data_IF_005305147616
#
_entry.id   IF_005305147616
#
_cell.length_a   1.000
_cell.length_b   1.000
_cell.length_c   1.000
_cell.angle_alpha   90.00
_cell.angle_beta   90.00
_cell.angle_gamma   90.00
#
_symmetry.space_group_name_H-M   'P 1'
#
loop_
_entity.id
_entity.type
_entity.pdbx_description
1 polymer ?
#
# COMPACT_ATOMS: atom_id res chain seq x y z
N UNK A 1 -7.26 -0.02 -1.37
CA UNK A 1 -7.61 1.00 -2.05
C UNK A 1 -8.34 0.34 -2.97
N UNK A 2 -8.99 1.22 -3.75
CA UNK A 2 -9.80 0.68 -4.51
C UNK A 2 -8.86 1.32 -6.00
N UNK A 3 -8.61 0.24 -6.76
CA UNK A 3 -7.58 1.23 -7.68
C UNK A 3 -8.47 2.00 -8.61
N UNK A 4 -8.29 3.11 -9.33
CA UNK A 4 -9.36 4.20 -9.85
C UNK A 4 -8.87 4.19 -11.14
N UNK A 5 -9.25 3.57 -12.56
CA UNK A 5 -9.38 3.59 -13.83
C UNK A 5 -8.49 5.05 -13.97
N UNK A 6 -7.20 5.05 -15.14
CA UNK A 6 -6.83 6.22 -15.40
C UNK A 6 -7.23 7.67 -15.78
N UNK A 7 -8.59 7.60 -16.29
CA UNK A 7 -9.18 8.30 -16.60
C UNK A 7 -9.92 9.29 -15.56
N UNK A 8 -10.38 8.18 -14.49
CA UNK A 8 -10.87 8.86 -13.53
C UNK A 8 -9.75 9.88 -12.55
N UNK A 9 -8.86 9.23 -12.33
CA UNK A 9 -7.85 9.56 -11.49
C UNK A 9 -7.17 11.15 -12.28
N UNK A 10 -7.27 11.15 -13.58
CA UNK A 10 -7.10 12.16 -14.52
C UNK A 10 -8.36 13.23 -14.13
N UNK A 11 -9.60 13.11 -14.32
CA UNK A 11 -10.15 13.68 -14.27
C UNK A 11 -10.85 14.45 -12.43
N UNK A 12 -10.23 13.48 -11.69
CA UNK A 12 -10.28 13.69 -10.19
C UNK A 12 -8.60 14.99 -9.91
N UNK A 13 -7.71 15.44 -10.57
CA UNK A 13 -6.75 15.82 -10.34
C UNK A 13 -7.27 17.02 -11.30
N UNK A 14 -7.82 17.49 -12.67
CA UNK A 14 -8.14 18.44 -13.46
C UNK A 14 -9.38 19.53 -12.19
N UNK A 15 -10.07 18.16 -11.85
CA UNK A 15 -11.04 19.28 -10.54
C UNK A 15 -10.52 19.78 -9.43
N UNK A 16 -9.26 18.90 -9.20
CA UNK A 16 -8.59 19.92 -8.15
C UNK A 16 -7.66 21.06 -8.23
N UNK A 17 -7.27 20.79 -9.74
CA UNK A 17 -6.76 21.98 -10.40
C UNK A 17 -7.76 23.20 -10.24
N UNK A 18 -9.39 22.90 -11.21
CA UNK A 18 -10.07 24.01 -11.68
C UNK A 18 -10.49 24.35 -10.22
N UNK A 19 -10.54 23.72 -9.17
CA UNK A 19 -10.91 24.61 -7.99
C UNK A 19 -9.85 25.09 -7.35
N UNK A 20 -8.48 25.27 -7.65
CA UNK A 20 -7.60 26.23 -7.08
C UNK A 20 -6.49 24.87 -5.96
N UNK A 21 -7.01 23.80 -6.13
CA UNK A 21 -6.37 23.01 -4.80
C UNK A 21 -5.07 22.57 -5.20
N UNK A 22 -4.64 22.61 -6.37
CA UNK A 22 -3.27 22.62 -6.87
C UNK A 22 -2.82 23.66 -7.95
N UNK A 23 -2.04 23.53 -7.88
CA UNK A 23 -1.01 24.35 -9.33
C UNK A 23 0.08 23.60 -9.94
N UNK A 24 0.10 23.33 -10.76
CA UNK A 24 0.58 23.26 -12.59
C UNK A 24 1.91 24.06 -12.14
N UNK A 25 3.42 24.00 -12.05
CA UNK A 25 4.29 23.78 -12.14
C UNK A 25 5.41 23.62 -13.05
N UNK A 26 5.61 23.78 -14.49
CA UNK A 26 5.93 22.71 -15.56
C UNK A 26 4.99 21.38 -15.45
N UNK A 27 5.76 20.19 -15.12
CA UNK A 27 5.19 19.40 -15.41
C UNK A 27 5.12 18.09 -13.90
N UNK A 28 4.90 18.95 -13.01
CA UNK A 28 4.42 18.64 -12.09
C UNK A 28 3.08 19.42 -11.36
N UNK A 29 2.37 18.84 -10.34
CA UNK A 29 1.21 19.17 -9.24
C UNK A 29 1.82 19.50 -8.13
N UNK A 30 2.01 20.70 -7.98
CA UNK A 30 2.55 20.78 -6.34
C UNK A 30 1.11 21.32 -5.64
N UNK A 31 0.56 21.27 -4.36
CA UNK A 31 -0.28 21.59 -3.49
C UNK A 31 -0.84 23.12 -3.40
N UNK A 32 -1.88 24.06 -3.44
CA UNK A 32 -2.04 24.87 -3.04
C UNK A 32 -1.70 25.31 -1.84
N UNK A 33 -1.35 26.53 -1.14
CA UNK A 33 -1.15 27.07 0.32
C UNK A 33 -2.86 26.32 0.83
N UNK A 34 -3.72 26.52 0.29
CA UNK A 34 -5.02 25.63 1.37
C UNK A 34 -5.24 24.13 1.02
N UNK A 35 -4.57 23.59 -0.03
CA UNK A 35 -4.17 22.34 -0.09
C UNK A 35 -3.46 22.03 0.90
N UNK A 36 -2.36 22.74 1.09
CA UNK A 36 -1.16 22.29 2.09
C UNK A 36 -1.50 22.59 3.52
N UNK A 37 -2.42 23.39 3.84
CA UNK A 37 -2.94 23.67 5.19
C UNK A 37 -3.85 21.99 5.43
N UNK A 38 -4.77 22.16 4.69
CA UNK A 38 -5.44 21.06 4.77
C UNK A 38 -4.81 19.43 4.90
N UNK A 39 -3.91 19.27 4.11
CA UNK A 39 -3.03 18.27 4.36
C UNK A 39 -2.30 18.61 6.11
N UNK A 40 -1.82 19.57 6.37
CA UNK A 40 -1.01 19.89 7.17
C UNK A 40 -1.93 19.39 8.69
N UNK A 41 -3.71 20.09 8.65
CA UNK A 41 -4.70 19.72 9.99
C UNK A 41 -4.52 17.77 9.75
N UNK A 42 -4.68 17.33 8.34
CA UNK A 42 -5.12 16.00 8.38
C UNK A 42 -3.96 15.12 8.97
N UNK A 43 -2.77 15.82 8.66
CA UNK A 43 -1.63 15.00 9.47
C UNK A 43 -1.40 15.10 10.70
N UNK A 44 -1.65 16.45 11.05
CA UNK A 44 -1.47 16.42 12.90
C UNK A 44 -2.84 15.89 13.19
N UNK A 45 -3.91 15.30 12.49
CA UNK A 45 -5.38 14.88 13.45
C UNK A 45 -4.84 12.96 13.63
N UNK A 46 -3.63 12.99 12.47
CA UNK A 46 -3.17 11.23 12.78
C UNK A 46 -2.06 11.31 13.81
N UNK A 47 -1.30 12.54 14.26
CA UNK A 47 -0.57 12.31 14.99
C UNK A 47 -1.49 12.37 16.15
N UNK A 48 -2.53 13.09 16.77
CA UNK A 48 -3.02 13.13 17.57
C UNK A 48 -3.96 11.55 18.02
N UNK A 49 -4.21 10.68 17.13
CA UNK A 49 -4.72 9.75 17.09
C UNK A 49 -3.82 8.48 17.05
N UNK A 50 -2.40 8.19 16.68
CA UNK A 50 -1.48 7.49 16.49
C UNK A 50 -1.15 7.97 18.47
N UNK A 51 -0.74 8.96 19.31
CA UNK A 51 -0.71 9.36 20.34
C UNK A 51 -1.34 9.16 21.53
N UNK A 52 -2.93 8.92 21.01
CA UNK A 52 -3.97 8.31 21.77
C UNK A 52 -3.97 6.97 21.97
N UNK A 53 -3.58 6.26 21.44
CA UNK A 53 -3.38 4.64 20.76
C UNK A 53 -1.90 4.02 21.58
N UNK A 54 -0.89 4.77 21.51
CA UNK A 54 0.55 4.48 21.58
C UNK A 54 1.30 5.58 22.78
N UNK A 55 2.06 5.13 23.75
CA UNK A 55 2.73 5.77 24.39
C UNK A 55 4.14 5.97 23.54
N UNK A 56 4.98 6.93 23.83
CA UNK A 56 6.10 7.43 23.33
C UNK A 56 7.65 5.84 23.50
N UNK A 57 7.69 5.76 24.61
CA UNK A 57 8.19 4.34 24.36
C UNK A 57 8.23 3.31 24.03
N UNK A 58 6.64 3.23 24.05
CA UNK A 58 6.12 1.44 23.04
C UNK A 58 6.08 2.13 21.54
N UNK A 59 5.67 3.03 21.45
CA UNK A 59 5.79 3.68 19.69
C UNK A 59 7.52 3.26 19.49
N UNK A 60 8.26 3.97 20.33
CA UNK A 60 9.67 4.16 19.81
C UNK A 60 10.18 2.50 19.66
N UNK A 61 10.14 1.44 20.70
CA UNK A 61 10.40 0.44 20.90
C UNK A 61 10.04 -0.29 19.66
N UNK A 62 8.76 -0.44 19.29
CA UNK A 62 8.19 -0.65 17.63
C UNK A 62 8.57 -0.68 16.67
N UNK A 63 8.93 0.80 16.70
CA UNK A 63 9.14 1.69 15.33
C UNK A 63 10.72 1.30 15.25
N UNK A 64 11.49 0.78 16.15
CA UNK A 64 13.04 0.54 16.17
C UNK A 64 13.90 -0.10 15.07
N UNK A 65 12.85 -1.56 14.72
CA UNK A 65 13.79 -2.40 13.63
C UNK A 65 13.00 -1.58 12.25
N UNK A 66 12.06 -1.08 12.02
CA UNK A 66 11.22 -0.55 10.80
C UNK A 66 12.58 0.33 9.54
N UNK A 67 13.33 0.67 10.27
CA UNK A 67 14.32 1.48 9.13
C UNK A 67 15.88 0.49 8.92
N UNK A 68 15.91 -0.45 9.40
CA UNK A 68 16.34 -1.47 8.95
C UNK A 68 16.24 -1.96 7.42
N UNK A 69 15.15 -2.82 7.67
CA UNK A 69 14.21 -3.89 6.93
C UNK A 69 13.97 -2.64 5.97
N UNK A 70 13.28 -1.55 5.91
CA UNK A 70 13.53 -0.60 4.83
C UNK A 70 14.91 -0.37 3.88
N UNK A 71 15.75 -0.10 4.82
CA UNK A 71 17.05 0.07 4.06
C UNK A 71 17.13 -1.40 3.30
N UNK A 72 16.84 -2.16 3.67
CA UNK A 72 17.18 -3.63 2.97
C UNK A 72 15.99 -3.98 1.59
N UNK A 73 15.03 -3.23 1.60
CA UNK A 73 13.78 -3.47 0.41
C UNK A 73 14.29 -3.27 -0.62
N UNK A 74 13.79 -3.71 -1.57
CA UNK A 74 14.01 -3.70 -2.90
C UNK A 74 13.10 -2.54 -3.55
N UNK A 75 13.72 -1.80 -3.31
CA UNK A 75 12.65 -0.36 -3.49
C UNK A 75 13.03 0.29 -5.14
N UNK A 76 11.53 0.30 -5.86
CA UNK A 76 11.77 0.31 -7.82
C UNK A 76 11.48 1.90 -8.09
N UNK A 77 10.35 2.29 -7.65
CA UNK A 77 10.10 3.32 -7.88
C UNK A 77 8.21 3.50 -7.02
N UNK A 78 7.74 4.23 -7.06
CA UNK A 78 6.44 4.70 -6.78
C UNK A 78 5.96 5.23 -5.42
N UNK A 79 4.87 4.53 -4.53
CA UNK A 79 4.74 5.18 -3.51
C UNK A 79 5.06 4.98 -2.52
N UNK A 80 6.10 3.96 -2.19
CA UNK A 80 7.10 3.74 -1.51
C UNK A 80 8.77 4.29 -1.15
N UNK A 81 8.55 4.77 -2.25
CA UNK A 81 9.95 5.89 -3.28
C UNK A 81 9.82 6.93 -2.36
N UNK A 82 8.76 7.52 -2.83
CA UNK A 82 8.01 8.76 -2.36
C UNK A 82 7.37 9.32 -0.78
N UNK A 83 7.38 8.48 0.12
CA UNK A 83 7.13 8.32 1.48
C UNK A 83 8.31 8.33 1.76
N UNK A 84 9.88 7.12 1.74
CA UNK A 84 10.92 7.60 1.78
C UNK A 84 11.89 8.49 1.97
N UNK A 85 11.28 9.34 0.66
CA UNK A 85 11.83 10.59 0.79
C UNK A 85 11.23 11.82 1.56
N UNK A 86 10.06 11.60 2.36
CA UNK A 86 9.04 12.79 3.26
C UNK A 86 10.10 12.30 4.66
N UNK A 87 10.48 13.46 5.42
CA UNK A 87 10.94 13.46 6.73
C UNK A 87 9.93 12.69 7.67
N UNK A 88 11.02 12.20 8.55
CA UNK A 88 9.77 11.44 9.49
C UNK A 88 9.36 12.25 10.74
N UNK A 89 8.54 12.60 11.54
CA UNK A 89 7.85 13.28 12.20
C UNK A 89 8.74 13.04 13.46
N UNK A 90 8.95 14.06 13.88
CA UNK A 90 9.64 13.81 15.34
C UNK A 90 8.96 13.46 16.79
N UNK A 91 7.47 13.35 16.79
CA UNK A 91 6.54 12.63 17.42
C UNK A 91 7.00 11.08 17.43
N UNK A 92 7.31 10.39 18.70
CA UNK A 92 7.45 9.40 18.27
C UNK A 92 6.08 8.29 17.82
N UNK A 93 5.18 8.62 18.34
CA UNK A 93 3.87 7.58 18.01
C UNK A 93 3.61 7.91 16.40
N UNK A 94 3.30 8.86 15.86
CA UNK A 94 3.37 9.63 14.48
C UNK A 94 4.04 9.32 13.75
N UNK A 95 5.52 8.59 14.12
CA UNK A 95 6.49 8.03 13.35
C UNK A 95 6.55 6.68 13.14
N UNK A 96 5.67 6.09 14.51
CA UNK A 96 5.47 4.73 14.29
C UNK A 96 4.43 4.30 13.13
N UNK A 97 3.44 5.60 13.19
CA UNK A 97 2.08 5.37 12.02
C UNK A 97 2.93 5.46 11.01
N UNK A 98 3.65 5.92 10.46
CA UNK A 98 4.41 6.48 9.28
C UNK A 98 5.29 5.78 8.96
N UNK A 99 6.17 4.87 9.56
CA UNK A 99 6.77 3.92 9.49
C UNK A 99 5.78 2.87 9.23
N UNK A 100 5.14 2.51 9.92
CA UNK A 100 3.77 0.94 9.78
C UNK A 100 3.47 1.33 7.70
N UNK A 101 2.74 2.63 7.87
CA UNK A 101 2.59 2.90 6.72
C UNK A 101 3.17 2.50 5.30
N UNK A 102 4.47 2.70 5.57
CA UNK A 102 5.80 2.55 4.87
C UNK A 102 5.61 0.74 4.85
N UNK A 103 5.76 0.00 5.86
CA UNK A 103 5.62 -1.35 5.02
C UNK A 103 4.72 -1.90 4.98
N UNK A 104 3.11 -0.95 5.14
CA UNK A 104 2.48 -1.45 4.28
C UNK A 104 2.76 -1.45 3.18
N UNK A 105 3.69 -0.13 2.29
CA UNK A 105 3.12 0.20 0.66
C UNK A 105 4.69 -1.05 0.17
N UNK A 106 5.34 -1.17 0.98
CA UNK A 106 6.27 -2.32 0.55
C UNK A 106 5.57 -3.46 0.38
N UNK A 107 5.03 -4.18 0.72
CA UNK A 107 4.18 -5.34 0.61
C UNK A 107 3.19 -5.09 -0.51
N UNK A 108 2.48 -4.32 -0.84
CA UNK A 108 1.87 -3.74 -1.53
C UNK A 108 2.53 -3.43 -2.99
N UNK A 109 3.67 -2.70 -3.03
CA UNK A 109 4.66 -2.84 -4.17
C UNK A 109 5.05 -4.35 -4.21
N UNK A 110 5.62 -4.83 -3.37
CA UNK A 110 5.66 -6.77 -3.74
C UNK A 110 4.59 -6.91 -4.49
N UNK A 111 3.65 -6.63 -4.05
CA UNK A 111 2.35 -7.59 -4.60
C UNK A 111 2.03 -6.97 -5.81
N UNK A 112 2.12 -5.84 -6.11
CA UNK A 112 1.85 -5.32 -7.55
C UNK A 112 3.20 -6.39 -8.90
N UNK A 113 4.75 -5.89 -7.60
CA UNK A 113 5.49 -6.77 -8.64
C UNK A 113 5.38 -8.45 -9.25
N UNK A 114 4.69 -9.16 -8.09
CA UNK A 114 4.36 -10.38 -8.71
C UNK A 114 3.18 -10.26 -9.45
N UNK A 115 1.92 -9.97 -9.18
CA UNK A 115 1.00 -9.49 -10.46
C UNK A 115 1.55 -9.01 -11.45
N UNK A 116 2.00 -8.36 -11.35
CA UNK A 116 2.99 -7.89 -12.89
C UNK A 116 3.80 -9.16 -13.23
N UNK A 117 4.82 -9.72 -13.06
CA UNK A 117 5.27 -10.40 -13.51
C UNK A 117 4.71 -11.92 -13.46
N UNK A 118 3.55 -12.47 -13.28
CA UNK A 118 2.51 -13.16 -14.29
C UNK A 118 1.86 -12.56 -15.14
N UNK A 119 1.99 -11.70 -15.26
CA UNK A 119 1.63 -10.79 -16.87
C UNK A 119 0.24 -10.29 -16.38
N UNK A 120 -0.17 -9.74 -15.16
CA UNK A 120 -1.53 -9.48 -15.37
C UNK A 120 -1.23 -7.97 -15.41
N UNK A 121 -2.75 -7.24 -15.71
CA UNK A 121 -2.60 -5.52 -16.15
C UNK A 121 -3.60 -5.39 -15.21
N UNK A 122 -2.98 -3.59 -14.56
CA UNK A 122 -4.10 -3.41 -13.47
C UNK A 122 -5.78 -3.65 -13.41
N UNK A 123 -6.00 -3.59 -14.75
CA UNK A 123 -7.18 -3.81 -14.60
C UNK A 123 -8.05 -5.11 -14.46
N UNK A 124 -6.99 -6.14 -14.90
CA UNK A 124 -7.13 -7.52 -14.96
C UNK A 124 -6.83 -8.03 -13.38
N UNK A 125 -5.91 -7.59 -12.68
CA UNK A 125 -5.85 -7.32 -11.34
C UNK A 125 -7.18 -6.88 -10.41
N UNK A 126 -7.56 -6.18 -10.80
CA UNK A 126 -9.01 -5.71 -9.90
C UNK A 126 -10.10 -6.77 -10.08
N UNK A 127 -10.39 -6.80 -11.42
CA UNK A 127 -11.45 -8.34 -12.17
C UNK A 127 -10.98 -9.17 -10.72
N UNK A 128 -9.94 -9.86 -11.11
CA UNK A 128 -9.48 -11.17 -10.50
C UNK A 128 -9.54 -11.17 -9.69
N UNK A 129 -9.48 -10.41 -8.53
CA UNK A 129 -9.86 -9.50 -7.22
C UNK A 129 -10.66 -9.87 -6.52
N UNK A 130 -11.88 -9.33 -7.18
CA UNK A 130 -13.38 -9.51 -7.18
C UNK A 130 -13.69 -11.17 -6.66
N UNK A 131 -13.23 -11.65 -8.42
CA UNK A 131 -13.73 -13.17 -8.59
C UNK A 131 -13.04 -14.09 -7.61
N UNK A 132 -12.01 -13.91 -6.81
CA UNK A 132 -11.27 -14.32 -6.11
C UNK A 132 -11.83 -14.00 -4.55
N UNK A 133 -13.07 -13.12 -4.43
CA UNK A 133 -13.51 -12.68 -3.47
C UNK A 133 -14.87 -13.26 -3.16
N UNK A 134 -15.36 -13.50 -4.29
CA UNK A 134 -16.92 -13.35 -4.55
C UNK A 134 -17.69 -11.54 -4.14
N UNK A 135 -17.06 -11.25 -4.95
CA UNK A 135 -17.46 -9.37 -4.63
C UNK A 135 -18.23 -9.13 -5.91
N UNK A 136 -19.08 -8.12 -6.34
CA UNK A 136 -19.58 -7.68 -7.56
C UNK A 136 -18.13 -7.56 -8.04
N UNK A 137 -18.61 -7.95 -9.84
CA UNK A 137 -17.58 -7.55 -10.90
C UNK A 137 -17.81 -6.40 -10.95
N UNK A 138 -16.44 -5.20 -11.66
CA UNK A 138 -16.84 -4.01 -12.37
C UNK A 138 -17.37 -4.11 -13.59
N UNK A 139 -17.82 -3.49 -13.98
CA UNK A 139 -17.86 -3.43 -15.81
C UNK A 139 -16.90 -3.20 -16.34
N UNK A 140 -16.23 -4.24 -16.33
CA UNK A 140 -14.42 -3.79 -17.15
C UNK A 140 -14.55 -5.70 -17.81
N UNK A 141 -15.76 -5.99 -18.96
CA UNK A 141 -15.76 -6.80 -20.03
C UNK A 141 -14.52 -7.16 -20.46
N UNK A 142 -13.17 -6.78 -21.05
CA UNK A 142 -12.28 -6.51 -21.68
C UNK A 142 -11.05 -7.89 -20.46
N UNK A 143 -11.40 -6.81 -19.51
CA UNK A 143 -10.10 -8.05 -18.28
C UNK A 143 -11.28 -9.05 -17.70
N UNK A 144 -11.95 -9.27 -18.06
CA UNK A 144 -13.14 -10.71 -17.64
C UNK A 144 -12.70 -11.65 -18.35
N UNK A 145 -12.76 -11.07 -20.28
CA UNK A 145 -12.62 -11.65 -21.01
C UNK A 145 -11.19 -12.29 -21.79
N UNK A 146 -10.23 -11.55 -21.01
CA UNK A 146 -8.77 -11.70 -20.75
C UNK A 146 -7.92 -12.82 -19.62
N UNK A 147 -8.49 -12.67 -18.62
CA UNK A 147 -8.97 -13.93 -17.54
C UNK A 147 -9.48 -14.96 -18.11
N UNK A 148 -10.71 -15.01 -18.97
CA UNK A 148 -11.39 -16.15 -19.30
C UNK A 148 -10.60 -17.06 -20.37
N UNK A 149 -10.09 -16.01 -21.00
CA UNK A 149 -9.13 -16.89 -22.50
C UNK A 149 -7.74 -17.48 -21.65
N UNK A 150 -6.75 -16.90 -20.38
CA UNK A 150 -5.86 -17.59 -19.58
C UNK A 150 -6.94 -18.66 -18.52
N UNK A 151 -7.88 -19.21 -18.71
CA UNK A 151 -8.06 -19.84 -18.50
C UNK A 151 -8.40 -20.07 -16.31
N UNK A 152 -8.26 -18.77 -16.15
CA UNK A 152 -8.64 -18.17 -15.00
C UNK A 152 -9.79 -17.61 -13.98
N UNK A 153 -10.66 -17.62 -15.42
CA UNK A 153 -11.89 -17.59 -14.95
C UNK A 153 -12.93 -18.06 -15.61
N UNK A 154 -13.98 -18.50 -15.32
CA UNK A 154 -15.37 -19.27 -15.87
C UNK A 154 -16.63 -18.72 -15.42
N UNK A 155 -17.18 -18.74 -16.04
CA UNK A 155 -18.93 -17.97 -15.97
C UNK A 155 -18.83 -16.94 -15.13
N UNK A 156 -17.90 -15.93 -14.99
CA UNK A 156 -17.83 -14.95 -14.02
C UNK A 156 -17.53 -15.34 -12.88
N UNK A 157 -16.90 -16.61 -12.59
CA UNK A 157 -16.70 -17.19 -11.28
C UNK A 157 -14.77 -17.17 -11.31
N UNK A 158 -14.00 -17.39 -10.48
CA UNK A 158 -12.87 -18.07 -10.57
C UNK A 158 -12.55 -19.13 -11.01
N UNK A 159 -12.11 -19.66 -11.37
CA UNK A 159 -11.31 -21.25 -11.71
C UNK A 159 -10.35 -21.52 -10.47
N UNK A 160 -10.12 -22.94 -10.82
CA UNK A 160 -9.24 -23.92 -9.66
C UNK A 160 -7.76 -23.07 -10.38
N UNK A 161 -7.29 -22.71 -11.20
CA UNK A 161 -6.03 -22.80 -12.56
C UNK A 161 -6.02 -20.87 -11.95
N UNK A 162 -7.38 -20.19 -11.90
CA UNK A 162 -7.07 -18.98 -10.69
C UNK A 162 -6.32 -18.94 -9.40
N UNK A 163 -7.40 -19.66 -8.96
CA UNK A 163 -6.75 -20.33 -7.41
C UNK A 163 -5.48 -20.33 -6.78
N UNK A 164 -4.70 -21.24 -8.22
CA UNK A 164 -3.68 -21.77 -8.35
C UNK A 164 -2.85 -20.51 -8.13
N UNK A 165 -3.38 -19.71 -9.28
CA UNK A 165 -2.16 -18.24 -9.98
C UNK A 165 -2.35 -17.66 -8.94
N UNK A 166 -3.62 -17.72 -7.95
CA UNK A 166 -3.89 -16.47 -6.35
C UNK A 166 -2.92 -16.76 -5.50
N UNK A 167 -2.67 -18.06 -5.17
CA UNK A 167 -1.84 -18.66 -4.05
C UNK A 167 -0.15 -18.20 -4.38
N UNK A 168 0.04 -18.79 -5.91
CA UNK A 168 1.61 -18.46 -6.41
C UNK A 168 1.80 -16.94 -6.69
N UNK A 169 1.18 -16.08 -6.20
CA UNK A 169 1.31 -14.36 -6.30
C UNK A 169 1.44 -14.02 -5.22
N UNK A 170 0.57 -14.44 -3.93
CA UNK A 170 0.74 -14.33 -2.18
C UNK A 170 2.73 -14.99 -2.08
N UNK A 171 2.77 -16.15 -2.73
CA UNK A 171 3.93 -16.87 -2.28
C UNK A 171 5.00 -15.48 -2.68
N UNK A 172 4.84 -15.19 -4.05
CA UNK A 172 6.08 -14.44 -4.89
C UNK A 172 6.17 -13.15 -3.84
N UNK A 173 5.09 -12.93 -3.79
CA UNK A 173 5.25 -11.73 -2.76
C UNK A 173 5.66 -11.30 -1.44
N UNK A 174 5.91 -12.85 -0.86
CA UNK A 174 5.88 -13.00 0.68
C UNK A 174 7.92 -13.30 0.11
N UNK A 175 8.12 -13.89 -1.04
CA UNK A 175 9.40 -14.21 -1.45
C UNK A 175 9.92 -12.71 -1.58
N UNK A 176 9.41 -11.78 -1.71
CA UNK A 176 9.89 -10.40 -2.79
C UNK A 176 10.02 -9.62 -0.88
N UNK A 177 9.04 -9.66 0.05
CA UNK A 177 9.12 -9.22 1.74
C UNK A 177 10.00 -9.30 2.26
N UNK A 178 10.46 -10.80 2.10
CA UNK A 178 11.15 -11.73 2.83
C UNK A 178 12.73 -11.30 2.92
N UNK A 179 12.87 -10.49 1.79
CA UNK A 179 14.57 -10.35 1.62
C UNK A 179 14.61 -8.81 2.49
N UNK A 180 13.69 -8.09 2.61
CA UNK A 180 13.76 -6.83 3.71
C UNK A 180 14.26 -7.41 5.07
N UNK A 181 13.04 -8.23 5.59
CA UNK A 181 12.92 -8.58 6.84
C UNK A 181 14.15 -9.88 6.55
N UNK A 182 14.99 -10.44 5.80
CA UNK A 182 16.47 -10.95 6.53
C UNK A 182 17.19 -9.83 7.19
N UNK A 183 17.32 -8.75 7.24
CA UNK A 183 18.16 -7.63 7.49
C UNK A 183 18.64 -7.78 9.12
N UNK A 184 17.07 -8.48 9.58
CA UNK A 184 16.94 -8.64 11.14
C UNK A 184 17.41 -10.17 11.47
N UNK A 185 17.96 -10.24 12.41
CA UNK A 185 18.45 -12.23 13.16
C UNK A 185 16.78 -12.39 13.60
N UNK A 186 16.87 -13.61 13.30
CA UNK A 186 15.09 -14.48 13.17
C UNK A 186 14.62 -14.01 14.95
N UNK A 187 15.39 -14.33 15.54
CA UNK A 187 14.93 -13.93 16.94
C UNK A 187 14.60 -12.69 17.05
N UNK A 188 15.26 -11.99 16.94
CA UNK A 188 14.91 -10.16 16.52
C UNK A 188 13.67 -10.04 15.76
N UNK A 189 13.46 -10.73 14.93
CA UNK A 189 12.35 -10.96 14.19
C UNK A 189 10.37 -11.00 14.70
N UNK A 190 10.95 -12.38 15.81
CA UNK A 190 10.36 -13.26 16.65
C UNK A 190 9.26 -12.02 17.26
N UNK A 191 10.19 -11.56 18.53
CA UNK A 191 10.90 -10.52 19.37
C UNK A 191 9.89 -8.92 19.02
N UNK A 192 9.76 -8.53 17.87
CA UNK A 192 9.83 -7.82 17.16
C UNK A 192 8.32 -7.71 16.88
N UNK A 193 7.86 -8.95 16.18
CA UNK A 193 6.68 -9.57 16.44
C UNK A 193 5.60 -8.99 17.34
N UNK A 194 6.09 -9.88 18.12
CA UNK A 194 5.40 -9.95 19.58
C UNK A 194 5.03 -8.69 20.42
N UNK A 195 6.33 -7.11 19.93
CA UNK A 195 5.59 -6.29 20.35
C UNK A 195 5.19 -5.35 19.50
N UNK A 196 4.86 -5.91 18.34
CA UNK A 196 3.73 -4.92 17.55
C UNK A 196 2.42 -5.53 17.97
N UNK A 197 2.18 -7.18 18.32
CA UNK A 197 1.42 -7.74 18.34
C UNK A 197 0.72 -7.25 19.60
N UNK A 198 1.66 -6.84 20.75
CA UNK A 198 1.18 -5.70 21.90
C UNK A 198 0.37 -5.02 21.82
N UNK A 199 0.89 -3.97 20.79
CA UNK A 199 0.35 -2.58 20.96
C UNK A 199 -1.03 -2.87 21.06
N UNK A 200 -1.74 -1.80 21.34
CA UNK A 200 -2.92 -1.35 21.33
C UNK A 200 -3.67 -0.80 19.90
N UNK A 201 -4.78 -1.54 19.33
CA UNK A 201 -5.94 -1.23 18.27
C UNK A 201 -6.93 -0.96 18.82
N UNK A 202 -7.25 -0.06 17.50
CA UNK A 202 -8.88 0.09 17.49
C UNK A 202 -10.04 -0.93 17.52
N UNK A 203 -10.67 -1.06 18.41
CA UNK A 203 -11.79 -1.94 18.09
C UNK A 203 -12.37 -1.36 17.60
N UNK A 204 -12.86 -2.61 16.04
CA UNK A 204 -13.60 -1.55 14.99
C UNK A 204 -15.30 -1.95 15.16
#
# INVERSE_FOLDING_TARGET
GRYAPEGAVQEALDGLLAAGHLNREGDVLVPSDGMRHVLQVAEHARGQAAASLWSDDAATHAGEPIPAVMAAAKITDGLLASQLKAPEWPDAPHRLFQRLSRMRYLRNDSHAAAWSAHGLTAGEMVVFTQLWRDQELRDDPAALAALSERGLAHDGHISDAGRALREQIEDDTNANDAVAYAALDPAHRVAWLETLDSLPRFEA
#
